data_IF_267362320716
#
_entry.id   IF_267362320716
#
_cell.length_a   1.000
_cell.length_b   1.000
_cell.length_c   1.000
_cell.angle_alpha   90.00
_cell.angle_beta   90.00
_cell.angle_gamma   90.00
#
_symmetry.space_group_name_H-M   'P 1'
#
loop_
_entity.id
_entity.type
_entity.pdbx_description
1 polymer ?
#
# COMPACT_ATOMS: atom_id res chain seq x y z
N UNK A 1 10.81 -60.71 -9.26
CA UNK A 1 9.79 -59.83 -7.78
C UNK A 1 10.74 -58.34 -7.83
N UNK A 2 11.83 -58.71 -7.67
CA UNK A 2 12.61 -57.13 -7.15
C UNK A 2 12.70 -56.49 -8.50
N UNK A 3 12.80 -56.76 -9.71
CA UNK A 3 13.02 -56.07 -11.01
C UNK A 3 11.64 -55.14 -11.42
N UNK A 4 10.18 -56.12 -10.57
CA UNK A 4 9.07 -55.43 -10.85
C UNK A 4 8.34 -54.25 -9.96
N UNK A 5 9.23 -54.75 -8.77
CA UNK A 5 9.17 -53.71 -7.75
C UNK A 5 9.36 -52.12 -8.15
N UNK A 6 10.73 -52.47 -8.44
CA UNK A 6 11.54 -51.10 -9.12
C UNK A 6 10.92 -50.42 -10.23
N UNK A 7 10.28 -50.71 -10.91
CA UNK A 7 9.64 -50.57 -12.19
C UNK A 7 8.67 -50.03 -11.73
N UNK A 8 7.56 -50.51 -10.79
CA UNK A 8 6.29 -49.76 -10.14
C UNK A 8 6.62 -48.42 -9.22
N UNK A 9 7.57 -48.35 -8.76
CA UNK A 9 8.07 -47.15 -7.61
C UNK A 9 9.03 -46.04 -9.29
N UNK A 10 9.33 -46.24 -10.01
CA UNK A 10 10.00 -45.57 -11.18
C UNK A 10 8.85 -45.18 -11.98
N UNK A 11 7.50 -45.90 -12.19
CA UNK A 11 6.40 -45.12 -12.71
C UNK A 11 5.54 -44.27 -11.35
N UNK A 12 5.43 -44.73 -10.32
CA UNK A 12 4.87 -43.81 -9.18
C UNK A 12 5.63 -41.98 -9.13
N UNK A 13 6.75 -42.00 -9.39
CA UNK A 13 7.68 -41.10 -9.01
C UNK A 13 7.38 -40.22 -10.67
N UNK A 14 6.79 -40.48 -11.39
CA UNK A 14 5.62 -39.43 -12.42
C UNK A 14 4.59 -38.97 -12.19
N UNK A 15 4.48 -38.71 -10.67
CA UNK A 15 3.27 -37.92 -10.26
C UNK A 15 4.06 -36.49 -11.18
N UNK A 16 3.08 -36.07 -11.98
CA UNK A 16 3.35 -34.80 -12.71
C UNK A 16 2.64 -34.01 -11.50
N UNK A 17 3.87 -32.93 -11.27
CA UNK A 17 3.95 -31.59 -10.89
C UNK A 17 2.92 -31.34 -11.60
N UNK A 18 1.07 -31.31 -11.59
CA UNK A 18 0.40 -30.30 -12.06
C UNK A 18 0.33 -28.61 -11.77
N UNK A 19 1.23 -28.21 -12.97
CA UNK A 19 0.96 -26.51 -12.93
C UNK A 19 -0.51 -25.95 -12.39
N UNK A 20 -0.14 -25.24 -11.11
CA UNK A 20 -1.59 -24.33 -10.82
C UNK A 20 -2.13 -23.51 -12.26
N UNK A 21 -3.24 -23.20 -12.28
CA UNK A 21 -3.87 -22.11 -12.96
C UNK A 21 -3.47 -20.72 -12.23
N UNK A 22 -2.92 -19.76 -12.98
CA UNK A 22 -3.24 -18.39 -11.87
C UNK A 22 -4.40 -17.59 -12.94
N UNK A 23 -5.17 -16.87 -11.82
CA UNK A 23 -6.68 -16.22 -12.54
C UNK A 23 -6.60 -15.20 -11.65
N UNK A 24 -7.80 -14.23 -12.30
CA UNK A 24 -7.54 -13.05 -12.06
C UNK A 24 -9.21 -13.26 -11.83
N UNK A 25 -9.59 -12.76 -10.53
CA UNK A 25 -11.31 -12.34 -10.18
C UNK A 25 -11.65 -11.25 -9.63
N UNK A 26 -12.72 -10.61 -10.83
CA UNK A 26 -12.87 -9.50 -9.95
C UNK A 26 -13.91 -9.78 -8.67
N UNK A 27 -13.83 -8.86 -7.92
CA UNK A 27 -14.79 -8.46 -6.69
C UNK A 27 -15.25 -7.05 -6.71
N UNK A 28 -16.70 -6.97 -5.96
CA UNK A 28 -16.86 -6.03 -5.57
C UNK A 28 -17.55 -5.52 -4.45
N UNK A 29 -17.57 -6.37 -4.16
CA UNK A 29 -17.60 -5.56 -2.01
C UNK A 29 -16.90 -7.12 -0.88
N UNK A 30 -16.28 -6.31 0.00
CA UNK A 30 -15.83 -7.08 1.16
C UNK A 30 -16.28 -8.25 1.32
N UNK A 31 -17.39 -9.00 1.42
CA UNK A 31 -17.85 -10.11 1.14
C UNK A 31 -17.56 -10.95 0.67
N UNK A 32 -17.43 -11.03 -0.68
CA UNK A 32 -16.90 -11.66 -1.95
C UNK A 32 -15.86 -12.17 -2.09
N UNK A 33 -14.84 -10.94 -1.74
CA UNK A 33 -13.37 -10.87 -1.24
C UNK A 33 -12.90 -11.71 0.21
N UNK A 34 -13.66 -11.84 1.08
CA UNK A 34 -13.45 -12.36 2.06
C UNK A 34 -13.73 -13.88 1.84
N UNK A 35 -14.75 -14.03 0.89
CA UNK A 35 -15.23 -15.10 0.51
C UNK A 35 -13.90 -16.07 -0.44
N UNK A 36 -13.52 -15.30 -1.27
CA UNK A 36 -12.03 -15.90 -2.11
C UNK A 36 -11.36 -16.49 -1.11
N UNK A 37 -11.04 -15.55 -0.35
CA UNK A 37 -9.86 -15.44 0.74
C UNK A 37 -9.50 -16.71 2.09
N UNK A 38 -10.61 -17.11 1.94
CA UNK A 38 -11.25 -17.75 3.31
C UNK A 38 -11.76 -19.81 2.31
N UNK A 39 -11.86 -19.95 1.02
CA UNK A 39 -12.47 -20.40 0.37
C UNK A 39 -10.73 -21.12 -0.47
N UNK A 40 -10.96 -22.86 0.34
CA UNK A 40 -9.92 -24.01 -0.44
C UNK A 40 -9.62 -23.97 -1.72
N UNK A 41 -10.41 -24.40 -2.53
CA UNK A 41 -10.26 -24.61 -3.78
C UNK A 41 -9.55 -22.70 -4.25
N UNK A 42 -9.64 -21.74 -3.99
CA UNK A 42 -8.13 -21.22 -4.59
C UNK A 42 -7.23 -21.02 -3.42
N UNK A 43 -5.90 -20.46 -3.74
CA UNK A 43 -5.04 -19.92 -3.09
C UNK A 43 -4.59 -18.59 -3.83
N UNK A 44 -5.20 -17.45 -2.79
CA UNK A 44 -5.06 -16.16 -3.04
C UNK A 44 -3.76 -15.70 -3.14
N UNK A 45 -2.84 -15.05 -4.11
CA UNK A 45 -1.74 -14.73 -3.87
C UNK A 45 -1.95 -13.50 -3.95
N UNK A 46 -2.08 -12.59 -4.50
CA UNK A 46 -2.20 -11.52 -4.15
C UNK A 46 -4.05 -10.51 -4.42
N UNK A 47 -3.96 -9.15 -3.77
CA UNK A 47 -5.47 -8.62 -3.20
C UNK A 47 -5.35 -7.36 -3.88
N UNK A 48 -6.09 -7.12 -4.52
CA UNK A 48 -6.15 -5.77 -5.29
C UNK A 48 -6.57 -4.98 -4.93
N UNK A 49 -7.62 -4.01 -5.64
CA UNK A 49 -8.53 -2.58 -5.47
C UNK A 49 -10.09 -3.70 -5.11
N UNK A 50 -9.69 -4.45 -6.84
CA UNK A 50 -11.24 -4.95 -7.32
C UNK A 50 -10.49 -6.39 -7.34
N UNK A 51 -9.72 -6.84 -7.72
CA UNK A 51 -9.57 -7.75 -7.86
C UNK A 51 -8.60 -8.88 -7.07
N UNK A 52 -8.49 -9.83 -6.97
CA UNK A 52 -7.50 -10.89 -6.48
C UNK A 52 -6.67 -11.46 -7.73
N UNK A 53 -5.98 -12.18 -7.66
CA UNK A 53 -4.92 -13.01 -8.45
C UNK A 53 -4.88 -14.23 -7.69
N UNK A 54 -5.14 -15.57 -7.78
CA UNK A 54 -5.21 -16.58 -7.14
C UNK A 54 -4.66 -17.42 -7.70
N UNK A 55 -4.05 -18.95 -7.69
CA UNK A 55 -4.17 -20.16 -8.06
C UNK A 55 -5.14 -21.47 -7.70
N UNK A 56 -5.40 -22.19 -9.16
CA UNK A 56 -6.57 -23.09 -9.09
C UNK A 56 -6.23 -24.50 -9.51
N UNK A 57 -6.45 -25.08 -9.03
CA UNK A 57 -6.51 -26.80 -9.55
C UNK A 57 -7.67 -27.00 -10.64
N UNK A 58 -6.76 -27.95 -11.58
CA UNK A 58 -7.21 -27.87 -12.98
C UNK A 58 -8.96 -28.33 -13.35
N UNK A 59 -9.61 -29.01 -12.23
CA UNK A 59 -10.73 -29.48 -12.53
C UNK A 59 -11.79 -28.79 -11.49
N UNK A 60 -11.48 -27.84 -11.43
CA UNK A 60 -13.01 -26.43 -11.00
C UNK A 60 -13.57 -25.44 -11.62
N UNK A 61 -14.54 -25.20 -11.59
CA UNK A 61 -15.58 -24.47 -12.23
C UNK A 61 -15.40 -23.12 -11.86
N UNK A 62 -14.88 -22.37 -12.30
CA UNK A 62 -15.15 -20.76 -11.92
C UNK A 62 -15.03 -20.30 -12.83
N UNK A 63 -15.58 -18.41 -12.16
CA UNK A 63 -15.95 -17.35 -13.30
C UNK A 63 -14.56 -16.36 -13.02
N UNK A 64 -14.18 -16.46 -14.16
CA UNK A 64 -13.26 -15.08 -14.47
C UNK A 64 -12.25 -15.44 -15.47
N UNK A 65 -10.90 -14.36 -15.46
CA UNK A 65 -9.81 -15.03 -16.56
C UNK A 65 -8.84 -15.48 -15.90
N UNK A 66 -8.69 -16.25 -16.89
CA UNK A 66 -7.04 -17.36 -16.91
C UNK A 66 -6.10 -16.57 -16.99
N UNK A 67 -4.91 -16.32 -16.20
CA UNK A 67 -4.02 -15.15 -16.62
C UNK A 67 -2.66 -16.16 -17.18
N UNK A 68 -2.54 -17.77 -16.51
CA UNK A 68 -1.79 -18.27 -16.96
C UNK A 68 -2.27 -19.45 -16.85
N UNK A 69 -2.06 -20.85 -17.90
CA UNK A 69 -2.30 -22.62 -17.50
C UNK A 69 -1.66 -23.08 -16.84
N UNK A 70 -0.29 -23.08 -16.81
CA UNK A 70 0.79 -23.61 -16.38
C UNK A 70 1.64 -22.75 -15.28
N UNK A 71 0.92 -22.05 -13.93
CA UNK A 71 1.70 -21.12 -13.16
C UNK A 71 2.74 -21.55 -12.91
N UNK A 72 3.67 -20.39 -12.20
CA UNK A 72 4.52 -21.44 -11.24
C UNK A 72 5.96 -22.20 -12.15
N UNK A 73 5.85 -22.16 -13.12
CA UNK A 73 7.22 -22.67 -13.27
C UNK A 73 8.52 -22.48 -13.49
N UNK A 74 9.51 -23.20 -13.17
CA UNK A 74 11.11 -22.28 -12.62
C UNK A 74 11.77 -21.40 -13.87
N UNK A 75 12.20 -20.20 -13.22
CA UNK A 75 12.27 -19.44 -13.14
C UNK A 75 11.31 -18.10 -13.67
N UNK A 76 10.05 -18.30 -13.98
CA UNK A 76 8.81 -17.43 -14.00
C UNK A 76 8.35 -17.11 -12.32
N UNK A 77 9.02 -15.83 -13.14
CA UNK A 77 8.09 -14.73 -12.50
C UNK A 77 7.43 -13.62 -12.72
N UNK A 78 5.86 -13.51 -11.76
CA UNK A 78 5.17 -12.63 -12.19
C UNK A 78 4.83 -10.89 -11.56
N UNK A 79 4.54 -10.51 -12.19
CA UNK A 79 4.65 -8.70 -11.91
C UNK A 79 3.40 -8.50 -12.07
N UNK A 80 3.05 -6.60 -11.07
CA UNK A 80 1.69 -6.33 -11.75
C UNK A 80 2.48 -4.82 -11.39
N UNK A 81 2.29 -4.23 -13.05
CA UNK A 81 2.42 -2.89 -13.43
C UNK A 81 1.42 -1.96 -12.84
N UNK A 82 1.35 -0.92 -12.02
CA UNK A 82 0.50 0.09 -11.92
C UNK A 82 0.57 1.31 -12.78
N UNK A 83 0.00 1.64 -13.79
CA UNK A 83 -0.28 2.68 -14.29
C UNK A 83 -1.27 3.59 -15.25
N UNK A 84 -1.62 4.26 -16.07
CA UNK A 84 -2.41 5.05 -16.95
C UNK A 84 -2.21 3.81 -18.32
N UNK A 85 -3.57 3.84 -18.88
CA UNK A 85 -3.30 3.05 -20.40
C UNK A 85 -2.28 3.15 -21.28
N UNK A 86 -1.70 4.73 -21.23
CA UNK A 86 -1.01 5.12 -21.78
C UNK A 86 0.56 5.09 -21.35
N UNK A 87 0.56 5.18 -20.65
CA UNK A 87 2.08 5.12 -19.90
C UNK A 87 1.98 3.62 -19.85
N UNK A 88 1.38 2.88 -19.53
CA UNK A 88 1.88 1.40 -19.51
C UNK A 88 2.37 0.66 -20.49
N UNK A 89 1.56 1.26 -21.98
CA UNK A 89 1.40 0.54 -23.13
C UNK A 89 3.14 1.22 -23.51
N UNK A 90 3.13 2.49 -23.04
CA UNK A 90 4.62 3.13 -23.55
C UNK A 90 5.83 2.66 -22.74
N UNK A 91 5.49 1.85 -21.50
CA UNK A 91 6.42 1.11 -20.89
C UNK A 91 6.72 -0.21 -21.20
N UNK A 92 5.46 -1.22 -21.24
CA UNK A 92 5.86 -2.11 -21.67
C UNK A 92 6.53 -2.45 -23.64
N UNK A 93 6.14 -1.28 -24.47
CA UNK A 93 7.02 -1.27 -25.37
C UNK A 93 8.73 -0.44 -25.33
N UNK A 94 9.15 0.32 -24.15
CA UNK A 94 10.27 1.15 -24.23
C UNK A 94 11.29 -0.02 -23.35
N UNK A 95 10.26 -1.43 -22.53
CA UNK A 95 11.32 -2.04 -22.27
C UNK A 95 10.99 -3.70 -22.91
N UNK A 96 10.41 -3.86 -23.81
CA UNK A 96 10.26 -5.07 -24.41
C UNK A 96 9.28 -6.18 -23.80
N UNK A 97 8.44 -5.70 -23.17
CA UNK A 97 7.49 -6.36 -22.07
C UNK A 97 6.43 -6.66 -22.98
N UNK A 98 6.03 -6.01 -24.14
CA UNK A 98 4.61 -6.22 -24.50
C UNK A 98 4.28 -8.14 -25.23
N UNK A 99 5.35 -8.80 -25.20
CA UNK A 99 4.97 -10.46 -25.19
C UNK A 99 5.09 -11.04 -23.83
N UNK A 100 5.26 -10.28 -22.93
CA UNK A 100 5.30 -10.96 -21.39
C UNK A 100 4.17 -10.34 -21.15
N UNK A 101 3.26 -9.86 -21.16
CA UNK A 101 1.87 -9.46 -20.53
C UNK A 101 0.62 -10.48 -20.59
N UNK A 102 0.43 -10.97 -19.80
CA UNK A 102 -1.11 -11.61 -19.73
C UNK A 102 -2.24 -10.86 -19.55
N UNK A 103 -2.39 -9.99 -19.61
CA UNK A 103 -3.19 -9.48 -19.19
C UNK A 103 -2.73 -7.84 -19.11
N UNK A 104 -3.97 -6.64 -19.39
CA UNK A 104 -3.45 -5.65 -19.66
C UNK A 104 -4.99 -4.68 -19.45
N UNK A 105 -5.40 -4.03 -18.40
CA UNK A 105 -6.33 -3.37 -18.16
C UNK A 105 -6.06 -1.78 -18.16
N UNK A 106 -6.91 -0.95 -18.00
CA UNK A 106 -6.87 0.52 -17.89
C UNK A 106 -6.14 1.30 -16.63
N UNK A 107 -5.55 0.30 -15.80
CA UNK A 107 -4.89 1.26 -14.28
C UNK A 107 -3.60 -0.29 -14.18
N UNK A 108 -3.48 -0.90 -14.92
CA UNK A 108 -2.19 -2.05 -14.60
C UNK A 108 -2.19 -3.43 -15.76
N UNK A 109 -1.21 -3.84 -15.50
CA UNK A 109 -0.91 -4.48 -16.32
C UNK A 109 -0.13 -6.20 -15.58
N UNK A 110 -0.70 -7.53 -16.10
CA UNK A 110 -0.17 -8.56 -15.20
C UNK A 110 0.80 -9.08 -16.51
N UNK A 111 2.15 -9.65 -15.89
CA UNK A 111 3.19 -9.71 -16.41
C UNK A 111 3.51 -11.28 -15.86
N UNK A 112 4.00 -12.13 -17.04
CA UNK A 112 4.93 -13.49 -16.62
C UNK A 112 6.65 -13.34 -17.12
N UNK A 113 7.53 -13.37 -16.36
CA UNK A 113 9.01 -12.76 -16.76
C UNK A 113 9.79 -13.99 -16.67
N UNK A 114 10.60 -14.52 -17.25
CA UNK A 114 11.73 -15.25 -17.00
C UNK A 114 13.03 -14.37 -16.50
N UNK A 115 13.21 -14.06 -15.48
CA UNK A 115 14.35 -13.35 -14.27
C UNK A 115 15.53 -14.17 -14.70
N UNK A 116 15.58 -15.32 -15.29
CA UNK A 116 17.44 -15.48 -15.79
C UNK A 116 17.53 -14.99 -17.21
N UNK A 117 16.88 -14.90 -18.21
CA UNK A 117 16.50 -14.86 -19.73
C UNK A 117 16.59 -13.01 -19.74
N UNK A 118 15.49 -12.73 -18.76
CA UNK A 118 15.00 -11.35 -19.05
C UNK A 118 15.58 -10.11 -17.89
N UNK A 119 15.83 -10.39 -16.74
CA UNK A 119 16.37 -9.78 -15.43
C UNK A 119 15.66 -9.50 -15.19
N UNK A 120 15.91 -7.94 -14.30
CA UNK A 120 14.66 -7.73 -13.11
C UNK A 120 14.08 -6.56 -13.73
N UNK A 121 12.46 -6.37 -13.86
CA UNK A 121 11.75 -5.14 -14.51
C UNK A 121 11.95 -4.03 -13.27
N UNK A 122 11.99 -2.94 -14.63
CA UNK A 122 12.37 -1.47 -14.17
C UNK A 122 11.13 -1.22 -13.79
N UNK A 123 10.50 -0.21 -12.41
CA UNK A 123 9.40 0.16 -12.15
C UNK A 123 8.74 1.11 -12.62
N UNK A 124 7.40 1.45 -13.44
CA UNK A 124 7.55 2.46 -14.21
C UNK A 124 7.13 3.94 -13.48
N UNK A 125 7.05 3.79 -12.18
CA UNK A 125 6.97 4.52 -11.46
C UNK A 125 7.33 4.37 -9.71
N UNK A 126 8.32 5.20 -8.75
CA UNK A 126 8.09 5.24 -7.37
C UNK A 126 6.39 3.92 -6.97
N UNK A 127 6.46 2.57 -6.59
CA UNK A 127 5.31 1.82 -5.83
C UNK A 127 4.71 1.17 -6.60
N UNK A 128 4.87 1.71 -8.26
CA UNK A 128 4.29 1.11 -9.56
C UNK A 128 4.38 -0.32 -9.93
N UNK A 129 5.20 -1.36 -8.95
CA UNK A 129 5.65 -2.40 -9.54
C UNK A 129 5.38 -2.97 -8.30
N UNK A 130 5.02 -4.63 -8.24
CA UNK A 130 4.69 -5.40 -7.51
C UNK A 130 5.33 -7.21 -7.62
N UNK A 131 6.01 -7.69 -7.07
CA UNK A 131 6.24 -8.94 -7.61
C UNK A 131 4.96 -9.96 -6.51
N UNK A 132 3.86 -10.76 -7.61
CA UNK A 132 3.81 -12.13 -6.88
C UNK A 132 4.14 -12.84 -6.68
N UNK A 133 4.24 -13.44 -5.41
CA UNK A 133 4.71 -14.66 -4.74
C UNK A 133 4.06 -15.82 -4.55
N UNK A 134 4.56 -17.20 -4.54
CA UNK A 134 3.38 -18.15 -4.46
C UNK A 134 3.25 -18.28 -2.83
N UNK A 135 2.81 -16.88 -2.52
CA UNK A 135 2.21 -16.67 -1.06
C UNK A 135 0.74 -16.78 -0.79
N UNK A 136 0.18 -17.89 0.66
CA UNK A 136 -1.13 -17.59 0.53
C UNK A 136 -1.38 -16.06 1.06
N UNK A 137 -2.26 -14.90 0.84
CA UNK A 137 -2.83 -14.18 1.39
C UNK A 137 -3.95 -14.82 2.46
N UNK A 138 -4.16 -14.21 3.19
CA UNK A 138 -4.54 -14.45 4.84
C UNK A 138 -5.52 -13.24 5.18
N UNK A 139 -6.85 -13.21 5.87
CA UNK A 139 -7.41 -12.55 6.47
C UNK A 139 -7.03 -12.21 7.45
N UNK A 140 -6.75 -10.78 7.72
CA UNK A 140 -5.96 -10.41 9.27
C UNK A 140 -6.99 -11.15 10.54
N UNK A 141 -6.65 -11.86 11.03
CA UNK A 141 -7.19 -12.71 12.14
C UNK A 141 -7.32 -11.02 13.38
N UNK A 142 -8.47 -11.43 13.55
CA UNK A 142 -9.26 -10.27 14.78
C UNK A 142 -8.34 -11.08 16.06
N UNK A 143 -7.62 -10.46 15.52
CA UNK A 143 -6.86 -10.42 17.01
C UNK A 143 -7.32 -9.80 18.37
N UNK A 144 -8.44 -9.96 18.99
CA UNK A 144 -9.04 -9.47 20.05
C UNK A 144 -8.01 -8.57 21.08
N UNK A 145 -7.74 -7.56 20.25
CA UNK A 145 -7.14 -6.70 21.32
C UNK A 145 -7.38 -6.32 22.70
N UNK A 146 -8.43 -6.78 23.13
CA UNK A 146 -9.67 -6.17 24.16
C UNK A 146 -10.17 -7.29 25.58
N UNK A 147 -9.69 -8.27 25.25
CA UNK A 147 -10.42 -9.00 26.01
C UNK A 147 -9.82 -9.54 27.11
N UNK A 148 -8.47 -9.03 27.86
CA UNK A 148 -8.18 -9.25 28.87
C UNK A 148 -7.13 -8.60 29.75
N UNK A 149 -6.24 -7.57 29.17
CA UNK A 149 -6.16 -6.03 29.34
C UNK A 149 -6.82 -5.24 30.57
N UNK A 150 -6.37 -5.46 31.93
CA UNK A 150 -6.79 -4.47 32.67
C UNK A 150 -5.95 -3.41 32.41
N UNK A 151 -6.21 -2.10 31.19
CA UNK A 151 -5.52 -1.15 30.75
C UNK A 151 -5.86 -0.12 32.44
N UNK A 152 -4.93 -0.32 33.37
CA UNK A 152 -4.93 0.78 34.17
C UNK A 152 -4.27 2.02 33.48
N UNK A 153 -4.82 3.14 33.38
CA UNK A 153 -4.25 4.22 32.46
C UNK A 153 -3.37 5.04 33.52
N UNK A 154 -2.09 5.33 32.98
CA UNK A 154 -0.82 6.10 34.20
C UNK A 154 -1.70 6.99 34.39
N UNK A 155 -2.20 7.66 35.96
CA UNK A 155 -2.52 8.73 36.18
C UNK A 155 -1.57 9.87 36.27
N UNK A 156 -0.62 9.84 35.44
CA UNK A 156 0.21 10.94 35.14
C UNK A 156 -0.98 11.39 33.29
N UNK A 157 -0.60 10.13 32.54
CA UNK A 157 -0.83 10.34 31.61
C UNK A 157 -2.50 11.02 31.61
N UNK A 158 -3.58 10.42 32.53
CA UNK A 158 -5.12 10.75 32.30
C UNK A 158 -5.10 12.43 32.81
N UNK A 159 -3.69 12.95 33.79
CA UNK A 159 -3.91 13.90 34.00
C UNK A 159 -3.63 14.89 33.24
N UNK A 160 -2.52 14.76 32.70
CA UNK A 160 -2.42 15.20 31.44
C UNK A 160 -3.64 15.35 30.16
N UNK A 161 -4.18 14.59 29.92
CA UNK A 161 -5.32 14.62 29.10
C UNK A 161 -6.56 15.32 29.53
N UNK A 162 -6.57 15.53 30.73
CA UNK A 162 -7.65 16.27 31.38
C UNK A 162 -7.25 17.77 31.28
N UNK A 163 -5.84 18.55 31.28
CA UNK A 163 -5.36 19.64 30.93
C UNK A 163 -5.77 19.69 29.33
N UNK A 164 -6.13 18.90 28.67
CA UNK A 164 -6.47 19.50 27.41
C UNK A 164 -8.02 19.85 26.89
N UNK A 165 -7.98 21.12 26.89
CA UNK A 165 -9.35 21.69 26.12
C UNK A 165 -9.95 21.73 24.84
N UNK A 166 -10.63 20.67 24.11
CA UNK A 166 -11.03 20.71 23.39
C UNK A 166 -11.71 22.06 22.73
N UNK A 167 -12.58 22.92 23.20
CA UNK A 167 -12.76 24.01 23.40
C UNK A 167 -11.93 25.01 22.70
N UNK A 168 -10.70 25.31 23.23
CA UNK A 168 -9.04 25.74 22.93
C UNK A 168 -9.05 25.62 21.28
N UNK A 169 -8.71 24.26 21.46
CA UNK A 169 -8.22 23.56 20.07
C UNK A 169 -9.05 23.89 19.03
N UNK A 170 -10.15 23.77 19.34
CA UNK A 170 -11.10 24.62 17.84
C UNK A 170 -11.54 25.90 17.41
N UNK A 171 -11.15 26.46 18.67
CA UNK A 171 -11.15 28.21 18.60
C UNK A 171 -9.74 28.74 17.76
N UNK A 172 -8.35 27.71 18.09
CA UNK A 172 -7.47 28.28 17.48
C UNK A 172 -7.32 27.88 16.33
N UNK A 173 -8.29 26.53 15.85
CA UNK A 173 -8.17 25.74 14.45
C UNK A 173 -8.85 27.07 13.52
N UNK A 174 -10.34 27.67 13.96
CA UNK A 174 -11.10 28.56 13.77
C UNK A 174 -10.56 30.14 13.44
N UNK A 175 -9.99 30.42 14.54
CA UNK A 175 -9.22 32.07 13.85
C UNK A 175 -8.27 31.38 12.80
N UNK A 176 -7.60 30.78 12.26
CA UNK A 176 -6.40 30.42 11.79
C UNK A 176 -6.99 29.91 10.51
N UNK A 177 -8.41 29.57 10.78
CA UNK A 177 -8.80 29.07 9.38
C UNK A 177 -9.84 30.88 8.60
N UNK A 178 -10.10 31.56 9.38
CA UNK A 178 -10.81 32.98 9.38
C UNK A 178 -9.91 34.16 8.96
N UNK A 179 -8.31 33.80 8.31
CA UNK A 179 -7.69 34.30 7.23
C UNK A 179 -7.72 33.91 6.07
N UNK A 180 -8.12 32.67 5.88
CA UNK A 180 -9.14 32.46 4.41
C UNK A 180 -8.25 32.04 3.62
N UNK A 181 -6.70 32.38 3.81
CA UNK A 181 -5.64 31.72 3.00
C UNK A 181 -4.43 31.46 3.90
N UNK A 182 -3.53 30.86 3.63
CA UNK A 182 -2.37 30.60 4.09
C UNK A 182 -0.82 30.54 3.31
N UNK A 183 -1.33 31.59 2.21
CA UNK A 183 -0.24 31.74 1.37
C UNK A 183 0.66 32.97 1.70
N UNK A 184 1.93 31.75 1.45
CA UNK A 184 2.93 32.91 2.40
C UNK A 184 3.49 34.31 2.26
N UNK A 185 3.12 34.53 0.57
CA UNK A 185 3.02 36.07 0.08
C UNK A 185 2.13 37.02 0.29
N UNK A 186 0.96 36.72 1.42
CA UNK A 186 0.03 37.56 1.59
C UNK A 186 -0.02 38.17 3.02
N UNK A 187 -0.79 39.33 2.80
CA UNK A 187 -0.64 40.34 4.20
C UNK A 187 -1.66 39.16 5.49
N UNK A 188 -2.31 38.75 5.09
CA UNK A 188 -3.02 37.65 5.77
C UNK A 188 -1.98 36.40 6.85
N UNK A 189 -1.19 36.41 5.94
CA UNK A 189 -0.28 35.17 6.04
C UNK A 189 0.92 35.55 7.50
N UNK A 190 1.13 37.08 7.38
CA UNK A 190 1.98 38.00 8.04
C UNK A 190 0.69 38.02 9.56
N UNK A 191 -0.16 38.45 9.58
CA UNK A 191 -0.88 38.78 10.44
C UNK A 191 -1.32 37.04 11.14
N UNK A 192 -1.40 36.67 10.54
CA UNK A 192 -1.36 35.13 11.46
C UNK A 192 0.02 34.96 11.90
N UNK A 193 1.22 35.26 11.13
CA UNK A 193 2.19 34.73 11.62
C UNK A 193 2.43 35.62 13.20
N UNK A 194 1.99 36.82 12.99
CA UNK A 194 1.83 37.84 14.32
C UNK A 194 1.09 37.47 15.55
N UNK A 195 0.36 36.99 15.08
CA UNK A 195 -0.78 36.04 16.54
C UNK A 195 -0.32 34.97 16.81
N UNK A 196 0.31 33.84 15.51
CA UNK A 196 0.97 32.46 16.45
C UNK A 196 1.93 32.69 17.90
N UNK A 197 3.09 34.20 16.81
CA UNK A 197 3.87 34.94 17.91
C UNK A 197 3.51 35.11 19.35
N UNK A 198 2.49 35.71 19.01
CA UNK A 198 2.01 36.61 20.32
C UNK A 198 1.20 35.25 21.14
N UNK A 199 0.71 34.43 20.56
CA UNK A 199 -0.03 33.10 21.41
C UNK A 199 1.00 32.58 22.02
N UNK A 200 2.44 32.06 21.48
CA UNK A 200 3.78 32.01 21.97
C UNK A 200 4.51 32.24 23.32
N UNK A 201 4.61 33.84 23.24
CA UNK A 201 4.86 34.84 23.96
C UNK A 201 3.82 34.77 25.61
N UNK A 202 2.31 34.60 24.96
CA UNK A 202 1.65 34.83 26.12
C UNK A 202 1.70 33.42 27.08
N UNK A 203 2.55 32.61 26.40
CA UNK A 203 2.67 31.03 27.12
C UNK A 203 4.18 31.32 28.05
N UNK A 204 4.26 32.43 28.21
CA UNK A 204 6.02 32.47 28.78
C UNK A 204 7.01 32.04 27.91
N UNK A 205 6.84 31.93 26.37
CA UNK A 205 8.47 31.16 25.60
C UNK A 205 9.08 32.35 25.16
N UNK A 206 10.61 32.33 24.66
CA UNK A 206 11.08 33.27 23.97
C UNK A 206 10.34 32.22 22.48
N UNK A 207 10.26 33.94 21.91
CA UNK A 207 9.82 33.77 20.28
C UNK A 207 10.72 34.90 19.68
N UNK A 208 11.26 34.00 18.56
CA UNK A 208 11.92 34.77 17.51
C UNK A 208 11.69 34.63 16.43
N UNK A 209 11.39 35.30 14.88
CA UNK A 209 10.83 35.53 14.10
C UNK A 209 12.03 35.04 12.88
N UNK A 210 12.05 34.21 12.25
CA UNK A 210 13.26 33.64 11.66
C UNK A 210 12.66 34.23 9.83
N UNK A 211 13.40 35.20 9.16
CA UNK A 211 13.42 35.57 8.15
C UNK A 211 13.22 34.33 7.10
N UNK A 212 12.41 34.26 6.23
CA UNK A 212 12.57 33.34 4.86
C UNK A 212 12.57 33.54 3.78
N UNK A 213 13.22 34.02 3.21
CA UNK A 213 13.40 34.41 1.59
C UNK A 213 12.79 32.87 0.33
N UNK A 214 11.50 33.16 0.07
CA UNK A 214 11.55 32.37 -1.33
C UNK A 214 11.44 33.03 -2.33
N UNK A 215 11.91 32.11 -3.69
CA UNK A 215 12.11 32.66 -5.32
C UNK A 215 11.12 34.34 -5.44
N UNK A 216 10.07 34.40 -4.94
CA UNK A 216 8.88 34.89 -5.36
C UNK A 216 8.87 36.34 -4.48
N UNK A 217 9.95 36.08 -3.60
CA UNK A 217 10.44 37.79 -2.81
C UNK A 217 9.80 37.62 -1.33
N UNK A 218 9.92 38.51 -0.43
CA UNK A 218 9.96 38.20 0.86
C UNK A 218 8.00 37.27 1.16
N UNK A 219 7.88 36.58 1.69
CA UNK A 219 7.12 35.67 2.08
C UNK A 219 7.05 36.05 3.81
N UNK A 220 5.71 35.60 4.73
CA UNK A 220 5.85 35.31 6.32
C UNK A 220 7.38 34.32 6.66
N UNK A 221 7.58 34.95 7.56
CA UNK A 221 8.70 34.51 8.47
C UNK A 221 8.40 32.98 9.13
N UNK A 222 9.43 32.97 9.38
CA UNK A 222 8.81 31.33 10.29
C UNK A 222 8.88 31.61 11.87
N UNK A 223 7.73 30.99 12.39
CA UNK A 223 7.65 31.41 14.23
C UNK A 223 8.37 30.40 14.36
N UNK A 224 9.78 30.50 15.53
CA UNK A 224 10.34 29.85 16.49
C UNK A 224 9.81 30.30 17.93
N UNK A 225 9.30 29.07 18.41
CA UNK A 225 9.39 29.58 20.09
C UNK A 225 9.94 28.44 21.11
N UNK A 226 10.63 28.74 21.86
CA UNK A 226 11.43 28.21 22.44
C UNK A 226 11.25 27.98 24.17
N UNK A 227 11.16 26.87 24.44
CA UNK A 227 11.51 26.80 26.45
C UNK A 227 12.33 26.00 26.53
N UNK A 228 13.18 26.28 27.00
CA UNK A 228 14.39 26.30 27.69
C UNK A 228 14.09 25.04 28.69
N UNK A 229 14.32 23.56 28.88
CA UNK A 229 14.95 22.73 29.80
C UNK A 229 15.47 23.51 31.17
N UNK A 230 15.21 23.45 32.12
CA UNK A 230 15.77 23.21 33.40
C UNK A 230 16.17 22.32 33.87
#
# INVERSE_FOLDING_TARGET
MKRLLLAVIFVSLFFNVQADKLILIDYSNQAQLKNYVENTDFTVHHIGQSFVIASIADHFDWQGLVLDEDAWQENETYYIIYGNEAELSAHLNAENLMQTSLYQHNNFAVLNINEQTQGQISPLKNDGLVRIHRVTASWPKSTSFSSNRSFDPDPFVVGLLEEVDGSNITATVQHLENYGTRDAYTSTSVEAQNWIKQEFENLGLEVVLQDFSMPGGSASDNVIATLTGT
#
